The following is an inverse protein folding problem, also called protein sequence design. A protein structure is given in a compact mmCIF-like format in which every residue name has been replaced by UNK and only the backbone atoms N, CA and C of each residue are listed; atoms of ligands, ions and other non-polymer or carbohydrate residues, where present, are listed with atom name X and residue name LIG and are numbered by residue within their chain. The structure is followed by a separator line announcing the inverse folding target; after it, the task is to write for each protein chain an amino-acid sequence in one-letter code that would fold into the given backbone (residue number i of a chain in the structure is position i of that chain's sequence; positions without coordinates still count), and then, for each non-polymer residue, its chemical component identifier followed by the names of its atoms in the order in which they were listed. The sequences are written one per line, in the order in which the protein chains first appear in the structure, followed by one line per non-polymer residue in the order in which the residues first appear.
data_IF_466484861829
#
_entry.id   IF_466484861829
#
_cell.length_a   1.000
_cell.length_b   1.000
_cell.length_c   1.000
_cell.angle_alpha   90.00
_cell.angle_beta   90.00
_cell.angle_gamma   90.00
#
_symmetry.space_group_name_H-M   'P 1'
#
loop_
_entity.id
_entity.type
_entity.pdbx_description
1 polymer ?
#
# COMPACT_ATOMS: atom_id res chain seq x y z
N UNK A 1 60.01 19.12 -0.44
CA UNK A 1 59.30 18.53 -1.70
C UNK A 1 57.72 18.27 -0.89
N UNK A 2 57.18 19.69 -0.65
CA UNK A 2 55.56 19.90 -0.36
C UNK A 2 54.54 19.06 -1.21
N UNK A 3 54.01 17.94 -0.98
CA UNK A 3 52.57 16.97 -1.62
C UNK A 3 51.49 17.78 -1.50
N UNK A 4 51.23 19.16 -2.28
CA UNK A 4 49.72 19.43 -2.12
C UNK A 4 49.07 17.86 -2.34
N UNK A 5 48.42 17.44 -1.14
CA UNK A 5 46.70 16.91 -1.49
C UNK A 5 45.54 17.54 -1.73
N UNK A 6 45.08 17.19 -2.85
CA UNK A 6 44.14 17.94 -3.53
C UNK A 6 42.49 17.06 -3.09
N UNK A 7 41.06 17.60 -2.16
CA UNK A 7 40.44 16.86 -2.06
C UNK A 7 39.54 16.81 -2.44
N UNK A 8 39.33 15.70 -3.42
CA UNK A 8 38.25 15.11 -4.72
C UNK A 8 36.99 15.51 -4.30
N UNK A 9 36.21 16.76 -4.15
CA UNK A 9 35.07 16.78 -3.10
C UNK A 9 34.09 16.00 -4.21
N UNK A 10 34.00 14.63 -3.94
CA UNK A 10 33.21 13.56 -4.39
C UNK A 10 31.52 14.31 -3.80
N UNK A 11 30.92 15.09 -4.77
CA UNK A 11 29.69 15.07 -4.60
C UNK A 11 28.84 13.79 -5.41
N UNK A 12 28.13 13.56 -4.37
CA UNK A 12 27.13 12.20 -4.34
C UNK A 12 25.83 13.08 -4.86
N UNK A 13 25.86 13.46 -5.67
CA UNK A 13 24.16 13.48 -6.44
C UNK A 13 23.81 12.91 -6.64
N UNK A 14 22.79 12.23 -5.80
CA UNK A 14 21.89 10.81 -6.02
C UNK A 14 20.65 11.80 -6.65
N UNK A 15 20.41 10.94 -7.89
CA UNK A 15 19.36 11.40 -8.25
C UNK A 15 17.89 11.70 -8.20
N UNK A 16 17.14 12.71 -7.94
CA UNK A 16 15.51 13.14 -7.79
C UNK A 16 14.73 12.13 -8.46
N UNK A 17 15.48 10.83 -8.03
CA UNK A 17 14.11 9.90 -7.82
C UNK A 17 13.00 10.66 -7.03
N UNK A 18 11.32 10.81 -7.37
CA UNK A 18 10.67 11.63 -6.51
C UNK A 18 9.99 10.41 -5.10
N UNK A 19 11.46 10.53 -4.17
CA UNK A 19 11.13 9.70 -2.82
C UNK A 19 10.25 10.39 -2.27
N UNK A 20 9.42 9.67 -1.37
CA UNK A 20 8.80 10.54 -0.48
C UNK A 20 9.41 11.14 0.56
N UNK A 21 10.04 12.36 0.68
CA UNK A 21 11.43 12.49 1.39
C UNK A 21 11.38 12.57 2.88
N UNK A 22 10.48 12.74 3.13
CA UNK A 22 10.22 12.40 4.89
C UNK A 22 9.48 11.11 5.37
N UNK A 23 10.06 9.56 4.26
CA UNK A 23 9.07 8.38 4.93
C UNK A 23 10.55 7.37 5.23
N UNK A 24 10.96 6.86 6.25
CA UNK A 24 11.59 6.24 5.49
C UNK A 24 11.52 4.49 4.95
N UNK A 25 10.61 4.39 5.29
CA UNK A 25 10.01 3.28 4.53
C UNK A 25 9.88 3.62 3.13
N UNK A 26 10.20 4.76 2.17
CA UNK A 26 10.01 4.50 0.98
C UNK A 26 9.89 3.51 0.09
N UNK A 27 11.07 2.65 0.17
CA UNK A 27 11.59 1.75 -0.56
C UNK A 27 10.64 0.64 -0.61
N UNK A 28 9.76 0.29 0.75
CA UNK A 28 8.84 -0.55 0.64
C UNK A 28 7.54 -0.25 -0.05
N UNK A 29 7.27 0.88 -0.53
CA UNK A 29 6.37 1.38 -1.58
C UNK A 29 6.77 1.14 -2.96
N UNK A 30 8.16 1.36 -3.24
CA UNK A 30 8.98 1.11 -4.12
C UNK A 30 8.89 -0.83 -4.79
N UNK A 31 9.16 -1.36 -3.60
CA UNK A 31 9.83 -2.77 -4.01
C UNK A 31 7.67 -3.60 -3.53
N UNK A 32 6.51 -2.81 -3.11
CA UNK A 32 4.99 -2.88 -3.50
C UNK A 32 4.50 -3.14 -4.87
N UNK A 33 5.05 -1.63 -5.33
CA UNK A 33 5.21 -1.62 -7.03
C UNK A 33 5.46 -2.77 -7.93
N UNK A 34 6.92 -3.25 -7.45
CA UNK A 34 7.05 -3.99 -8.68
C UNK A 34 6.99 -5.55 -8.18
N UNK A 35 6.25 -5.70 -6.82
CA UNK A 35 5.80 -6.81 -6.40
C UNK A 35 4.51 -7.14 -6.76
N UNK A 36 3.64 -6.40 -7.61
CA UNK A 36 2.38 -6.15 -7.88
C UNK A 36 2.71 -6.27 -9.34
N UNK A 37 3.41 -5.89 -9.91
CA UNK A 37 3.84 -5.69 -11.43
C UNK A 37 4.28 -7.52 -11.94
N UNK A 38 4.85 -7.90 -10.94
CA UNK A 38 5.48 -9.47 -11.29
C UNK A 38 4.21 -10.20 -11.02
N UNK A 39 3.11 -10.11 -10.36
CA UNK A 39 2.18 -11.34 -10.00
C UNK A 39 1.48 -10.76 -11.22
N UNK A 40 1.11 -10.06 -11.49
CA UNK A 40 0.19 -9.26 -12.52
C UNK A 40 0.62 -9.41 -13.80
N UNK A 41 1.55 -9.68 -13.96
CA UNK A 41 2.55 -10.24 -15.20
C UNK A 41 1.57 -11.69 -15.16
N UNK A 42 2.05 -12.21 -14.06
CA UNK A 42 1.88 -13.87 -14.73
C UNK A 42 0.30 -14.55 -14.27
N UNK A 43 -0.38 -13.45 -13.77
CA UNK A 43 -1.91 -13.12 -14.08
C UNK A 43 -2.62 -13.52 -15.38
N UNK A 44 -2.30 -12.40 -16.07
CA UNK A 44 -2.66 -11.89 -16.89
C UNK A 44 -1.84 -12.59 -18.40
N UNK A 45 -0.69 -13.61 -17.93
CA UNK A 45 -0.23 -14.59 -18.68
C UNK A 45 -0.55 -15.75 -18.72
N UNK A 46 -2.05 -15.99 -17.52
CA UNK A 46 -2.56 -17.49 -17.37
C UNK A 46 -1.80 -18.18 -16.51
N UNK A 47 -0.85 -17.65 -15.97
CA UNK A 47 -0.11 -18.56 -14.95
C UNK A 47 -0.45 -18.95 -13.60
N UNK A 48 -1.22 -17.68 -13.22
CA UNK A 48 -2.01 -18.31 -11.79
C UNK A 48 -3.20 -17.87 -12.07
N UNK A 49 -4.38 -18.34 -11.73
CA UNK A 49 -5.48 -18.52 -11.35
C UNK A 49 -6.44 -18.30 -10.05
N UNK A 50 -5.08 -18.72 -9.37
CA UNK A 50 -6.17 -18.19 -7.70
C UNK A 50 -4.77 -18.52 -6.57
N UNK A 51 -5.13 -17.89 -5.07
CA UNK A 51 -3.80 -18.48 -4.05
C UNK A 51 -3.93 -19.21 -3.57
N UNK A 52 -3.42 -20.20 -4.14
CA UNK A 52 -3.01 -21.81 -3.56
C UNK A 52 -1.91 -21.51 -2.83
N UNK A 53 -2.16 -22.71 -1.83
CA UNK A 53 -0.65 -22.18 -1.18
C UNK A 53 0.89 -22.45 -1.71
N UNK A 54 0.85 -23.02 -2.92
CA UNK A 54 1.98 -23.40 -3.76
C UNK A 54 2.44 -21.66 -4.15
N UNK A 55 1.09 -20.98 -4.97
CA UNK A 55 1.34 -20.05 -5.47
C UNK A 55 1.86 -18.86 -4.63
N UNK A 56 1.03 -18.75 -3.07
CA UNK A 56 1.34 -17.92 -2.51
C UNK A 56 3.24 -18.19 -1.96
N UNK A 57 3.37 -19.15 -1.87
CA UNK A 57 4.88 -19.51 -1.46
C UNK A 57 5.73 -19.21 -2.64
N UNK A 58 5.49 -19.29 -3.50
CA UNK A 58 5.93 -18.94 -4.37
C UNK A 58 6.53 -17.64 -4.88
N UNK A 59 5.42 -16.77 -4.74
CA UNK A 59 5.72 -15.16 -4.86
C UNK A 59 5.96 -15.19 -3.52
N UNK A 60 5.74 -15.14 -2.61
CA UNK A 60 6.60 -14.52 -1.63
C UNK A 60 7.93 -14.80 -1.31
N UNK A 61 8.66 -15.63 -2.21
CA UNK A 61 9.70 -16.18 -2.39
C UNK A 61 11.18 -15.32 -3.48
N UNK A 62 9.26 -14.95 -4.40
CA UNK A 62 11.08 -13.89 -5.73
C UNK A 62 9.99 -12.69 -5.43
N UNK A 63 8.56 -12.13 -4.82
CA UNK A 63 8.49 -10.97 -4.57
C UNK A 63 9.67 -9.92 -4.32
N UNK A 64 10.17 -8.68 -4.09
CA UNK A 64 10.99 -8.00 -3.92
C UNK A 64 10.79 -7.19 -2.32
N UNK A 65 9.44 -7.33 -1.91
CA UNK A 65 8.88 -6.87 -0.85
C UNK A 65 8.77 -7.84 0.22
N UNK A 66 9.31 -7.66 1.23
CA UNK A 66 9.39 -8.84 2.30
C UNK A 66 7.98 -8.94 2.97
N UNK A 67 7.59 -10.39 2.89
CA UNK A 67 6.27 -10.17 3.36
C UNK A 67 5.94 -11.71 4.27
N UNK A 68 4.98 -11.77 5.09
CA UNK A 68 4.54 -13.05 5.55
C UNK A 68 3.07 -13.45 4.85
N UNK A 69 2.89 -14.25 4.12
CA UNK A 69 1.29 -14.91 3.63
C UNK A 69 1.22 -16.09 3.94
N UNK A 70 0.07 -16.91 3.88
CA UNK A 70 0.00 -18.25 3.36
C UNK A 70 -1.57 -18.07 2.91
N UNK A 71 -2.12 -19.43 2.44
CA UNK A 71 -3.23 -19.55 1.37
C UNK A 71 -4.56 -18.92 2.57
N UNK A 72 -4.74 -19.54 3.94
CA UNK A 72 -5.90 -19.14 4.24
C UNK A 72 -6.18 -17.28 4.62
N UNK A 73 -5.25 -16.51 5.03
CA UNK A 73 -4.89 -15.10 4.47
C UNK A 73 -5.40 -14.83 3.57
N UNK A 74 -4.77 -15.21 2.28
CA UNK A 74 -5.21 -14.98 0.69
C UNK A 74 -6.73 -14.91 0.41
N UNK A 75 -7.07 -16.48 0.82
CA UNK A 75 -9.01 -16.74 1.11
C UNK A 75 -9.22 -15.86 1.60
N UNK A 76 -9.06 -15.92 2.63
CA UNK A 76 -9.99 -14.42 3.33
C UNK A 76 -10.11 -13.52 3.12
N UNK A 77 -9.12 -12.82 2.73
CA UNK A 77 -9.27 -11.34 2.11
C UNK A 77 -9.64 -11.16 0.73
N UNK A 78 -9.07 -12.15 0.20
CA UNK A 78 -10.06 -12.31 -1.54
C UNK A 78 -11.79 -12.14 -1.43
N UNK A 79 -12.13 -13.63 -0.19
CA UNK A 79 -13.61 -13.48 -0.25
C UNK A 79 -13.99 -12.19 0.59
N UNK A 80 -13.40 -11.97 1.53
CA UNK A 80 -13.76 -9.87 1.84
C UNK A 80 -14.09 -9.04 1.05
N UNK A 81 -12.99 -8.98 -0.04
CA UNK A 81 -12.73 -8.09 -1.34
C UNK A 81 -14.15 -8.20 -2.46
N UNK A 82 -14.25 -9.74 -2.04
CA UNK A 82 -15.56 -10.03 -3.39
C UNK A 82 -16.93 -9.57 -2.29
N UNK A 83 -17.23 -9.16 -1.25
CA UNK A 83 -18.29 -9.45 -0.26
C UNK A 83 -19.01 -7.92 -0.78
N UNK A 84 -20.01 -7.96 -0.78
CA UNK A 84 -21.27 -6.77 -0.81
C UNK A 84 -21.11 -5.68 0.02
N UNK A 85 -20.47 -6.22 1.12
CA UNK A 85 -20.76 -5.67 2.30
C UNK A 85 -18.97 -4.90 3.06
N UNK A 86 -17.72 -5.37 2.29
CA UNK A 86 -16.62 -5.46 2.64
C UNK A 86 -17.00 -3.66 2.56
N UNK A 87 -16.17 -2.86 3.39
CA UNK A 87 -15.80 -1.57 4.28
C UNK A 87 -15.23 -1.61 4.54
N UNK A 88 -14.69 -0.51 4.48
CA UNK A 88 -13.04 -0.08 5.57
C UNK A 88 -13.06 -0.28 6.83
N UNK A 89 -14.24 0.86 7.02
CA UNK A 89 -14.82 1.11 8.45
C UNK A 89 -15.21 -0.08 9.26
N UNK A 90 -15.55 -1.61 8.44
CA UNK A 90 -16.38 -2.90 9.66
C UNK A 90 -14.67 -2.98 9.85
N UNK A 91 -13.65 -3.29 8.83
CA UNK A 91 -12.68 -4.27 8.48
C UNK A 91 -11.89 -3.78 9.77
N UNK A 92 -11.20 -1.83 9.84
CA UNK A 92 -11.07 -1.34 10.90
C UNK A 92 -11.68 -1.87 12.37
N UNK A 93 -13.07 -1.38 12.42
CA UNK A 93 -13.29 -1.79 13.58
C UNK A 93 -13.27 -3.18 14.26
N UNK A 94 -13.02 -4.32 13.11
CA UNK A 94 -12.66 -5.62 13.59
C UNK A 94 -11.45 -5.86 13.99
N UNK A 95 -10.37 -4.86 13.70
CA UNK A 95 -8.85 -4.81 13.82
C UNK A 95 -8.66 -4.44 15.21
N UNK A 96 -6.98 -5.27 15.34
CA UNK A 96 -6.49 -4.29 17.16
C UNK A 96 -5.43 -3.39 17.00
N UNK A 97 -5.66 -2.63 15.64
CA UNK A 97 -5.20 -1.31 15.43
C UNK A 97 -5.10 -0.36 16.86
N UNK A 98 -4.85 0.71 17.08
CA UNK A 98 -4.78 1.60 17.64
C UNK A 98 -5.93 2.71 17.01
N UNK A 99 -6.76 3.96 17.91
CA UNK A 99 -7.01 4.68 17.51
C UNK A 99 -6.34 5.94 16.44
N UNK A 100 -5.76 5.88 16.76
CA UNK A 100 -4.56 6.67 15.58
C UNK A 100 -4.23 5.93 14.56
N UNK A 101 -3.94 4.18 14.95
CA UNK A 101 -3.88 4.07 13.25
C UNK A 101 -5.44 3.49 12.27
N UNK A 102 -5.90 3.53 12.97
CA UNK A 102 -7.40 3.35 12.31
C UNK A 102 -8.25 5.05 11.73
N UNK A 103 -7.69 6.19 12.26
CA UNK A 103 -7.86 7.35 11.70
C UNK A 103 -7.09 7.52 10.46
N UNK A 104 -5.57 6.88 10.73
CA UNK A 104 -4.86 7.16 9.71
C UNK A 104 -5.18 6.46 8.37
N UNK A 105 -5.34 5.22 8.65
CA UNK A 105 -6.05 4.50 7.09
C UNK A 105 -6.96 4.64 6.98
N UNK A 106 -7.87 5.35 7.72
CA UNK A 106 -9.24 6.05 7.04
C UNK A 106 -8.24 7.50 6.30
N UNK A 107 -7.97 8.27 6.76
CA UNK A 107 -7.48 9.64 6.26
C UNK A 107 -6.96 9.17 4.88
N UNK A 108 -6.12 8.18 4.39
CA UNK A 108 -5.67 7.74 3.15
C UNK A 108 -6.30 7.04 2.27
N UNK A 109 -7.22 6.44 2.70
CA UNK A 109 -8.23 6.25 2.04
C UNK A 109 -9.28 6.57 1.35
N UNK A 110 -10.06 7.50 2.55
CA UNK A 110 -10.80 8.45 1.73
C UNK A 110 -10.63 9.44 1.56
N UNK A 111 -10.63 9.98 0.08
CA UNK A 111 -9.70 11.34 -0.37
C UNK A 111 -11.11 12.27 -0.92
N UNK A 112 -10.68 13.40 -0.51
CA UNK A 112 -11.82 13.76 -0.95
C UNK A 112 -11.95 14.39 -2.77
N UNK A 113 -12.85 14.05 -2.99
CA UNK A 113 -13.15 14.29 -4.68
C UNK A 113 -12.58 15.50 -5.25
N UNK A 114 -12.20 15.63 -5.95
CA UNK A 114 -10.99 16.64 -7.00
C UNK A 114 -9.51 16.73 -6.50
N UNK A 115 -9.13 15.78 -5.61
CA UNK A 115 -7.76 15.65 -5.18
C UNK A 115 -6.77 15.33 -6.49
N UNK A 116 -6.30 16.55 -5.99
CA UNK A 116 -4.84 15.91 -7.41
C UNK A 116 -3.98 14.79 -6.63
N UNK A 117 -3.30 14.46 -7.79
CA UNK A 117 -2.30 13.30 -7.41
C UNK A 117 -1.07 14.38 -6.71
N UNK A 118 -0.82 15.82 -6.95
CA UNK A 118 0.43 16.30 -6.22
C UNK A 118 -0.37 16.76 -4.58
N UNK A 119 -1.44 17.04 -4.77
CA UNK A 119 -2.30 16.88 -3.31
C UNK A 119 -2.36 15.90 -2.59
N UNK A 120 -2.62 14.62 -2.95
CA UNK A 120 -2.12 13.61 -2.81
C UNK A 120 -1.37 13.16 -2.11
N UNK A 121 0.12 13.21 -2.84
CA UNK A 121 1.14 12.91 -2.65
C UNK A 121 1.76 14.20 -1.29
N UNK A 122 1.32 15.65 -1.13
CA UNK A 122 1.42 16.55 -0.16
C UNK A 122 1.04 15.67 0.94
N UNK A 123 -0.30 15.58 0.74
CA UNK A 123 -1.07 14.83 2.20
C UNK A 123 -0.52 13.87 2.83
N UNK A 124 0.05 12.53 2.10
CA UNK A 124 0.89 11.76 2.48
C UNK A 124 2.11 11.29 3.27
N UNK A 125 2.47 12.74 2.57
CA UNK A 125 3.79 13.68 3.25
C UNK A 125 3.85 14.29 4.43
N UNK A 126 2.65 15.14 4.76
CA UNK A 126 2.59 15.74 5.66
C UNK A 126 1.93 14.89 6.95
N UNK A 127 1.27 13.19 7.03
CA UNK A 127 0.25 12.72 7.61
C UNK A 127 2.06 11.72 7.74
N UNK A 128 3.05 11.12 7.12
CA UNK A 128 3.61 10.34 7.27
C UNK A 128 5.11 11.53 8.47
N UNK A 129 4.76 12.68 8.44
CA UNK A 129 5.77 13.23 9.48
C UNK A 129 4.78 13.78 10.17
N UNK A 130 3.82 13.52 10.05
CA UNK A 130 3.22 13.76 11.54
C UNK A 130 3.42 12.05 12.25
N UNK A 131 3.10 11.18 11.91
CA UNK A 131 3.42 9.59 12.71
C UNK A 131 4.62 9.38 13.05
N UNK A 132 5.86 10.10 12.09
CA UNK A 132 7.13 9.85 13.04
C UNK A 132 7.45 10.82 14.11
N UNK A 133 6.67 11.50 14.65
CA UNK A 133 6.14 12.70 15.65
C UNK A 133 5.55 11.70 16.72
N UNK A 134 4.49 11.04 16.48
CA UNK A 134 3.80 10.27 17.17
C UNK A 134 4.63 8.99 18.22
N UNK A 135 4.07 8.48 19.57
CA UNK A 135 3.98 7.53 20.48
C UNK A 135 3.26 6.90 20.07
N UNK A 136 3.72 5.99 18.90
CA UNK A 136 3.43 4.58 18.78
C UNK A 136 3.97 3.36 18.70
N UNK A 137 3.55 2.67 19.01
CA UNK A 137 4.35 1.26 19.02
C UNK A 137 4.76 0.93 17.23
N UNK A 138 6.32 0.56 17.72
CA UNK A 138 7.42 0.31 16.25
C UNK A 138 6.84 -0.51 15.01
N UNK A 139 5.75 -1.31 15.75
CA UNK A 139 5.75 -2.27 14.14
C UNK A 139 4.17 -1.98 13.49
N UNK A 140 3.16 -0.96 14.44
CA UNK A 140 2.11 -0.46 13.81
C UNK A 140 2.58 0.99 12.60
N UNK A 141 3.43 2.10 13.68
CA UNK A 141 4.43 2.73 12.99
C UNK A 141 5.04 2.61 11.91
N UNK A 142 5.51 1.66 11.39
CA UNK A 142 6.20 1.00 10.53
C UNK A 142 4.87 0.25 9.16
N UNK A 143 4.01 0.15 9.77
CA UNK A 143 2.81 -0.59 9.06
C UNK A 143 2.54 0.36 8.31
N UNK A 144 2.28 1.87 8.82
CA UNK A 144 1.15 2.92 8.74
C UNK A 144 1.97 3.64 7.58
N UNK A 145 3.12 3.96 7.92
CA UNK A 145 4.55 4.28 6.88
C UNK A 145 4.39 3.68 5.53
N UNK A 146 4.64 2.46 5.92
CA UNK A 146 4.83 1.64 4.80
C UNK A 146 3.10 1.79 4.11
N UNK A 147 2.42 1.74 4.28
CA UNK A 147 1.09 2.01 3.77
C UNK A 147 0.94 2.99 2.82
N UNK A 148 1.58 4.37 3.90
CA UNK A 148 1.89 5.62 3.52
C UNK A 148 2.49 6.02 1.70
N UNK A 149 3.96 4.86 1.81
CA UNK A 149 4.85 4.47 0.78
C UNK A 149 4.21 4.10 -0.08
N UNK A 150 3.08 3.16 -0.04
CA UNK A 150 2.61 2.40 -1.12
C UNK A 150 1.54 3.32 -1.96
N UNK A 151 0.83 3.75 -1.16
CA UNK A 151 -0.05 4.97 -1.87
C UNK A 151 0.74 6.16 -2.48
N UNK A 152 1.68 6.49 -1.73
CA UNK A 152 2.37 7.54 -2.62
C UNK A 152 3.10 7.26 -3.34
N UNK A 153 3.96 5.98 -3.87
CA UNK A 153 4.24 5.38 -4.98
C UNK A 153 3.33 5.29 -6.05
N UNK A 154 1.87 4.74 -5.90
CA UNK A 154 0.71 4.73 -6.38
C UNK A 154 0.18 5.42 -6.48
N UNK A 155 0.53 6.57 -6.60
CA UNK A 155 -0.63 7.67 -6.54
C UNK A 155 -0.80 8.31 -8.11
N UNK A 156 -0.17 8.44 -9.09
CA UNK A 156 0.35 8.39 -10.52
C UNK A 156 -1.53 7.63 -11.01
N UNK A 157 -1.63 6.90 -10.13
CA UNK A 157 -3.42 6.04 -10.96
C UNK A 157 -4.56 6.70 -10.41
N UNK A 158 -4.10 7.97 -9.44
CA UNK A 158 -5.10 8.13 -8.67
C UNK A 158 -6.02 9.05 -9.12
N UNK A 159 -5.11 10.05 -10.52
CA UNK A 159 -5.55 10.57 -11.39
C UNK A 159 -6.74 10.10 -13.09
N UNK A 160 -6.78 9.17 -12.83
CA UNK A 160 -7.68 8.45 -13.82
C UNK A 160 -8.75 8.46 -13.87
N UNK A 161 -8.66 7.59 -11.94
CA UNK A 161 -10.18 7.25 -11.60
C UNK A 161 -10.84 8.68 -10.92
N UNK A 162 -10.38 9.71 -10.77
CA UNK A 162 -11.21 10.65 -10.02
C UNK A 162 -11.69 12.36 -11.30
N UNK A 163 -11.15 11.67 -12.41
CA UNK A 163 -11.18 13.04 -13.11
C UNK A 163 -13.05 12.33 -14.21
N UNK A 164 -13.64 11.44 -13.38
CA UNK A 164 -14.97 11.05 -14.30
C UNK A 164 -15.15 10.32 -15.27
N UNK A 165 -14.23 9.15 -15.54
CA UNK A 165 -13.61 8.18 -16.33
C UNK A 165 -14.59 7.35 -14.61
N UNK A 166 -15.43 6.54 -14.66
CA UNK A 166 -15.74 5.34 -13.99
C UNK A 166 -14.57 4.02 -13.96
N UNK A 167 -13.91 4.03 -12.69
CA UNK A 167 -12.94 3.14 -12.39
C UNK A 167 -13.09 2.12 -13.50
N UNK A 168 -12.16 1.59 -14.32
CA UNK A 168 -12.41 0.32 -15.08
C UNK A 168 -12.02 -0.96 -14.07
N UNK A 169 -13.09 -1.31 -13.98
CA UNK A 169 -13.67 -1.90 -12.36
C UNK A 169 -14.39 -1.10 -11.27
N UNK A 170 -15.44 -1.79 -11.20
CA UNK A 170 -16.10 -1.27 -9.94
C UNK A 170 -15.59 -1.63 -8.92
N UNK A 171 -15.11 -0.89 -8.06
CA UNK A 171 -14.31 -1.12 -6.89
C UNK A 171 -15.60 -1.19 -6.03
N UNK A 172 -15.73 -2.47 -5.42
CA UNK A 172 -17.39 -2.81 -4.85
C UNK A 172 -16.93 -2.15 -3.58
N UNK A 173 -16.55 -1.27 -3.16
CA UNK A 173 -16.14 -0.93 -1.58
C UNK A 173 -16.76 0.70 -1.68
N UNK A 174 -17.52 0.40 -1.28
CA UNK A 174 -18.35 1.83 -1.58
C UNK A 174 -18.19 2.79 -0.87
N UNK A 175 -17.74 4.30 -0.97
CA UNK A 175 -17.49 5.21 -0.51
C UNK A 175 -18.49 5.92 0.04
N UNK A 176 -18.37 6.05 1.65
CA UNK A 176 -19.37 6.83 2.49
C UNK A 176 -19.46 8.06 2.03
N UNK A 177 -20.22 8.85 1.68
CA UNK A 177 -19.99 10.41 2.18
C UNK A 177 -20.13 11.17 1.33
N UNK A 178 -19.20 11.19 -0.50
CA UNK A 178 -19.43 11.82 -1.11
C UNK A 178 -17.55 12.39 -0.93
N UNK A 179 -16.84 11.27 -0.68
CA UNK A 179 -15.54 11.21 -0.86
C UNK A 179 -15.41 9.76 -1.46
N UNK A 180 -14.54 9.62 -2.21
CA UNK A 180 -14.68 8.15 -3.15
C UNK A 180 -13.44 7.32 -3.05
N UNK A 181 -13.34 5.99 -2.75
CA UNK A 181 -12.32 5.34 -2.76
C UNK A 181 -11.24 5.54 -3.52
N UNK A 182 -9.88 5.76 -3.26
CA UNK A 182 -8.52 5.24 -3.65
C UNK A 182 -8.98 4.57 -4.83
N UNK A 183 -8.07 4.30 -5.58
CA UNK A 183 -8.05 2.95 -6.58
C UNK A 183 -7.66 2.07 -6.08
N UNK A 184 -8.35 0.45 -7.14
CA UNK A 184 -9.38 -0.42 -6.39
C UNK A 184 -7.98 -1.16 -5.76
N UNK A 185 -6.89 -1.04 -6.39
CA UNK A 185 -5.31 -1.99 -5.82
C UNK A 185 -4.73 -1.47 -4.35
N UNK A 186 -4.59 0.38 -4.45
CA UNK A 186 -4.63 0.73 -3.19
C UNK A 186 -5.81 0.45 -1.99
N UNK A 187 -7.06 0.62 -2.49
CA UNK A 187 -8.28 -0.08 -1.38
C UNK A 187 -7.94 -1.15 -1.13
N UNK A 188 -7.76 -2.15 -1.37
CA UNK A 188 -7.58 -3.54 -1.56
C UNK A 188 -6.02 -3.75 -0.54
N UNK A 189 -5.18 -3.23 -1.34
CA UNK A 189 -3.99 -2.68 -0.39
C UNK A 189 -4.25 -2.79 1.22
N UNK A 190 -5.07 -1.60 1.37
CA UNK A 190 -5.38 -1.39 2.95
C UNK A 190 -6.21 -2.22 3.68
N UNK A 191 -7.21 -2.52 3.29
CA UNK A 191 -8.01 -3.85 3.31
C UNK A 191 -7.37 -4.88 3.72
N UNK A 192 -6.38 -5.22 2.82
CA UNK A 192 -5.79 -6.53 2.84
C UNK A 192 -5.06 -6.65 3.74
N UNK A 193 -4.00 -5.22 4.00
CA UNK A 193 -2.81 -4.68 5.52
C UNK A 193 -3.71 -4.89 6.59
N UNK A 194 -5.27 -4.62 6.55
CA UNK A 194 -5.50 -4.14 8.08
C UNK A 194 -6.22 -6.16 8.79
N UNK A 195 -6.81 -6.59 7.58
CA UNK A 195 -7.17 -8.13 7.93
C UNK A 195 -5.66 -8.73 8.10
N UNK A 196 -4.70 -8.86 7.47
CA UNK A 196 -3.31 -9.12 7.53
C UNK A 196 -2.68 -9.10 8.83
N UNK A 197 -2.45 -7.98 9.67
CA UNK A 197 -2.14 -6.95 10.70
C UNK A 197 -2.36 -7.52 12.03
N UNK A 198 -4.38 -8.33 11.94
CA UNK A 198 -4.71 -8.88 12.72
C UNK A 198 -4.20 -10.87 13.33
N UNK A 199 -3.82 -11.15 11.55
CA UNK A 199 -3.08 -12.36 11.53
C UNK A 199 -1.99 -12.81 12.33
N UNK A 200 -1.33 -11.84 11.90
CA UNK A 200 0.10 -12.01 12.78
C UNK A 200 1.08 -10.52 12.30
N UNK A 201 0.48 -9.20 12.35
CA UNK A 201 1.06 -8.17 12.65
C UNK A 201 1.81 -7.85 11.24
N UNK A 202 2.98 -6.96 11.34
CA UNK A 202 3.55 -6.10 10.66
C UNK A 202 3.62 -6.99 9.10
N UNK A 203 4.27 -8.09 9.13
CA UNK A 203 4.28 -8.82 8.12
C UNK A 203 3.88 -9.55 7.41
N UNK A 204 2.45 -9.96 8.01
CA UNK A 204 1.28 -10.27 7.62
C UNK A 204 0.40 -9.11 6.80
N UNK A 205 0.57 -7.95 7.23
CA UNK A 205 0.21 -7.01 7.24
C UNK A 205 0.44 -6.39 5.72
N UNK A 206 2.13 -6.26 5.46
CA UNK A 206 2.49 -6.17 4.49
C UNK A 206 2.03 -7.57 3.17
N UNK A 207 2.01 -8.58 3.48
CA UNK A 207 1.64 -9.51 2.57
C UNK A 207 0.20 -9.14 2.60
N UNK A 208 -0.64 -8.99 3.49
CA UNK A 208 -2.11 -8.89 3.11
C UNK A 208 -2.29 -7.55 2.38
N UNK A 209 -1.26 -6.82 2.11
CA UNK A 209 -1.80 -5.43 1.41
C UNK A 209 -1.59 -5.70 -0.34
N UNK A 210 -0.28 -6.79 -0.63
CA UNK A 210 0.05 -7.21 -2.12
C UNK A 210 -0.74 -7.90 -2.06
N UNK A 211 -1.32 -9.01 -1.55
CA UNK A 211 -2.62 -9.89 -1.87
C UNK A 211 -4.29 -9.31 -2.03
N UNK A 212 -4.41 -8.16 -1.04
CA UNK A 212 -5.47 -7.13 -1.35
C UNK A 212 -5.17 -6.25 -2.83
N UNK A 213 -4.13 -6.04 -3.19
CA UNK A 213 -4.03 -5.27 -4.45
C UNK A 213 -3.93 -6.07 -5.12
N UNK A 214 -3.69 -6.92 -5.26
CA UNK A 214 -3.61 -7.89 -6.54
C UNK A 214 -5.31 -8.41 -6.58
N UNK A 215 -5.93 -8.54 -5.02
CA UNK A 215 -7.48 -8.79 -5.51
C UNK A 215 -7.88 -7.56 -6.12
N UNK A 216 -7.51 -6.12 -5.91
CA UNK A 216 -8.94 -5.34 -5.76
C UNK A 216 -8.28 -5.11 -7.55
N UNK A 217 -6.83 -4.87 -8.36
CA UNK A 217 -6.64 -5.28 -9.70
C UNK A 217 -7.44 -6.00 -10.51
N UNK A 218 -7.92 -7.36 -9.96
CA UNK A 218 -8.61 -7.85 -10.68
C UNK A 218 -10.03 -8.74 -9.95
N UNK A 219 -11.06 -7.30 -10.16
CA UNK A 219 -11.79 -7.55 -8.90
C UNK A 219 -12.93 -6.73 -10.05
#
# INVERSE_FOLDING_TARGET
MKKSLLPLLLCCLTVPGFAQANNPYNQKGIDYVNSLNIISADIKAGRVKEFSAESVKYYTGIIPLKVEANADMAATIVKRMKSTNASLTQVLAESNLSTTAKQYLHDIYYVKRGTTTDQYKLLLEQKSSGLLKQDLAVPEKEMLLSLSAIAYNRSKDVQDNFQGKEPSGNCILSGDGGSGPVDCILAGAILGATIGWRICGLWCALGGAVIGGVAGAFS
#
